data_IF_712684324035
#
_entry.id   IF_712684324035
#
_cell.length_a   1.000
_cell.length_b   1.000
_cell.length_c   1.000
_cell.angle_alpha   90.00
_cell.angle_beta   90.00
_cell.angle_gamma   90.00
#
_symmetry.space_group_name_H-M   'P 1'
#
loop_
_entity.id
_entity.type
_entity.pdbx_description
1 polymer ?
#
# COMPACT_ATOMS: atom_id res chain seq x y z
N UNK A 1 15.85 13.03 -9.08
CA UNK A 1 16.91 13.24 -8.71
C UNK A 1 17.73 11.30 -8.65
N UNK A 2 17.81 11.42 -9.88
CA UNK A 2 18.70 9.72 -8.96
C UNK A 2 20.06 9.79 -8.28
N UNK A 3 19.91 8.99 -7.30
CA UNK A 3 20.97 8.69 -6.40
C UNK A 3 20.42 8.74 -5.06
N UNK A 4 21.25 7.45 -4.20
CA UNK A 4 20.63 7.26 -2.72
C UNK A 4 21.29 8.73 -2.24
N UNK A 5 20.57 9.51 -1.61
CA UNK A 5 20.50 10.34 -0.78
C UNK A 5 20.24 9.37 0.72
N UNK A 6 21.32 9.74 1.32
CA UNK A 6 21.54 8.58 2.48
C UNK A 6 20.64 9.09 3.46
N UNK A 7 19.66 10.24 2.85
CA UNK A 7 18.46 10.67 4.20
C UNK A 7 17.22 10.17 4.24
N UNK A 8 17.58 9.04 3.12
CA UNK A 8 16.12 8.22 2.66
C UNK A 8 16.16 6.65 3.28
N UNK A 9 15.51 6.31 3.90
CA UNK A 9 15.75 5.17 4.61
C UNK A 9 16.73 4.21 4.85
N UNK A 10 17.48 3.57 5.84
CA UNK A 10 18.31 2.36 5.95
C UNK A 10 17.63 1.17 5.72
N UNK A 11 18.32 0.86 4.37
CA UNK A 11 17.95 -0.16 3.82
C UNK A 11 17.42 -0.83 2.40
N UNK A 12 17.29 0.73 1.83
CA UNK A 12 16.94 0.98 0.34
C UNK A 12 17.74 0.58 -0.25
N UNK A 13 18.20 -0.64 -1.00
CA UNK A 13 19.02 -0.90 -2.57
C UNK A 13 18.30 -0.43 -3.73
N UNK A 14 19.43 0.40 -4.23
CA UNK A 14 19.04 0.90 -5.79
C UNK A 14 18.32 2.57 -6.12
N UNK A 15 17.48 3.08 -4.31
CA UNK A 15 17.41 4.50 -4.70
C UNK A 15 16.46 4.82 -4.07
N UNK A 16 15.56 5.82 -3.76
CA UNK A 16 14.61 6.39 -3.36
C UNK A 16 13.39 7.54 -4.42
N UNK A 17 12.22 7.30 -4.59
CA UNK A 17 11.32 8.02 -5.39
C UNK A 17 10.56 8.31 -4.13
N UNK A 18 10.66 9.62 -4.27
CA UNK A 18 9.64 10.29 -3.19
C UNK A 18 8.36 11.10 -3.80
N UNK A 19 7.76 10.63 -3.68
CA UNK A 19 6.02 11.03 -4.36
C UNK A 19 5.63 12.48 -2.99
N UNK A 20 5.51 13.42 -3.92
CA UNK A 20 4.79 14.40 -2.92
C UNK A 20 3.62 15.20 -3.42
N UNK A 21 2.49 15.20 -3.07
CA UNK A 21 0.91 16.21 -3.83
C UNK A 21 1.38 17.25 -2.77
N UNK A 22 1.11 18.14 -3.63
CA UNK A 22 1.15 19.49 -3.38
C UNK A 22 -0.45 19.72 -3.25
N UNK A 23 -1.05 19.63 -2.37
CA UNK A 23 -2.25 20.30 -1.71
C UNK A 23 -2.45 21.82 -1.75
N UNK A 24 -3.69 22.29 -2.46
CA UNK A 24 -4.17 23.52 -2.54
C UNK A 24 -5.10 23.70 -1.75
N UNK A 25 -4.64 24.77 -0.43
CA UNK A 25 -5.77 25.36 0.44
C UNK A 25 -6.72 26.21 -0.36
N UNK A 26 -7.92 26.37 0.07
CA UNK A 26 -8.44 27.74 0.13
C UNK A 26 -9.61 27.65 -1.42
N UNK A 27 -9.80 26.18 -1.85
CA UNK A 27 -10.35 26.13 -2.98
C UNK A 27 -12.29 25.62 -3.14
N UNK A 28 -12.57 24.95 -1.72
CA UNK A 28 -13.76 25.23 -0.66
C UNK A 28 -13.92 23.70 -1.33
N UNK A 29 -15.58 23.40 -2.14
CA UNK A 29 -15.45 22.08 -2.23
C UNK A 29 -15.04 21.45 -3.28
N UNK A 30 -14.42 20.06 -2.63
CA UNK A 30 -13.88 19.51 -3.65
C UNK A 30 -14.68 17.84 -4.15
N UNK A 31 -14.95 17.95 -5.49
CA UNK A 31 -15.58 16.84 -6.04
C UNK A 31 -15.26 16.09 -6.96
N UNK A 32 -14.44 15.09 -7.34
CA UNK A 32 -13.97 14.80 -8.35
C UNK A 32 -14.61 12.96 -8.47
N UNK A 33 -15.48 12.10 -9.38
CA UNK A 33 -15.95 11.11 -9.70
C UNK A 33 -15.80 10.91 -11.33
N UNK A 34 -15.40 9.48 -11.19
CA UNK A 34 -14.67 9.06 -12.38
C UNK A 34 -15.68 7.16 -12.84
N UNK A 35 -16.00 6.88 -13.70
CA UNK A 35 -16.38 5.73 -13.91
C UNK A 35 -15.70 5.23 -15.17
N UNK A 36 -15.32 3.94 -15.24
CA UNK A 36 -14.36 3.30 -16.20
C UNK A 36 -15.29 1.72 -16.33
N UNK A 37 -15.81 1.88 -17.75
CA UNK A 37 -15.90 0.39 -18.00
C UNK A 37 -15.40 -0.71 -19.32
N UNK A 38 -14.47 -1.97 -18.99
CA UNK A 38 -13.95 -2.26 -19.85
C UNK A 38 -14.60 -3.81 -20.30
N UNK A 39 -13.83 -4.84 -20.99
CA UNK A 39 -14.34 -5.78 -21.71
C UNK A 39 -13.74 -6.87 -20.30
N UNK A 40 -15.03 -8.00 -20.71
CA UNK A 40 -14.73 -9.19 -19.24
C UNK A 40 -15.66 -8.67 -18.19
N UNK A 41 -16.55 -7.50 -18.04
CA UNK A 41 -16.91 -7.06 -16.80
C UNK A 41 -16.46 -5.85 -15.96
N UNK A 42 -14.85 -5.62 -16.44
CA UNK A 42 -14.15 -4.54 -16.29
C UNK A 42 -14.86 -3.45 -15.71
N UNK A 43 -15.16 -3.24 -14.31
CA UNK A 43 -15.45 -2.00 -13.56
C UNK A 43 -14.70 -1.13 -12.66
N UNK A 44 -14.48 0.37 -13.52
CA UNK A 44 -13.27 1.36 -12.14
C UNK A 44 -14.04 2.31 -11.84
N UNK A 45 -14.39 2.81 -10.28
CA UNK A 45 -14.96 3.90 -9.84
C UNK A 45 -14.44 4.31 -8.94
N UNK A 46 -14.12 5.82 -8.89
CA UNK A 46 -13.40 6.51 -8.17
C UNK A 46 -14.38 7.82 -8.15
N UNK A 47 -13.90 8.27 -6.81
CA UNK A 47 -14.71 9.24 -5.86
C UNK A 47 -14.06 9.70 -5.34
N UNK A 48 -13.57 11.56 -5.11
CA UNK A 48 -12.97 12.03 -3.91
C UNK A 48 -13.67 13.02 -3.76
N UNK A 49 -14.25 13.26 -2.37
CA UNK A 49 -15.44 14.18 -1.66
C UNK A 49 -14.40 14.71 -0.72
N UNK A 50 -14.19 16.50 -0.36
CA UNK A 50 -13.67 16.83 0.42
C UNK A 50 -14.22 18.45 0.21
N UNK A 51 -13.13 18.88 1.25
CA UNK A 51 -13.66 20.86 1.28
C UNK A 51 -11.76 21.03 1.81
N UNK A 52 -11.64 22.21 1.19
CA UNK A 52 -10.86 23.34 1.68
C UNK A 52 -10.76 24.01 1.68
N UNK A 53 -10.42 24.61 3.11
CA UNK A 53 -10.92 26.06 3.75
C UNK A 53 -8.85 26.70 3.34
N UNK A 54 -8.64 28.03 3.72
CA UNK A 54 -8.14 28.80 4.30
C UNK A 54 -6.74 27.97 4.92
N UNK A 55 -7.30 27.43 6.10
CA UNK A 55 -6.43 26.64 6.97
C UNK A 55 -6.47 24.93 7.29
N UNK A 56 -7.71 24.80 5.68
CA UNK A 56 -7.70 23.64 6.84
C UNK A 56 -8.59 22.87 5.48
N UNK A 57 -7.87 21.52 4.98
CA UNK A 57 -8.30 20.59 4.12
C UNK A 57 -8.82 19.79 4.84
N UNK A 58 -9.88 18.65 4.35
CA UNK A 58 -10.37 17.42 4.73
C UNK A 58 -11.20 16.98 3.31
N UNK A 59 -10.50 15.66 2.97
CA UNK A 59 -11.58 14.88 2.13
C UNK A 59 -11.30 13.06 2.25
N UNK A 60 -12.05 12.69 1.85
CA UNK A 60 -11.68 10.87 1.01
C UNK A 60 -11.86 10.90 -0.18
N UNK A 61 -11.13 9.95 -0.45
CA UNK A 61 -11.01 9.44 -1.82
C UNK A 61 -11.20 7.79 -2.04
N UNK A 62 -12.27 7.16 -2.53
CA UNK A 62 -12.76 6.03 -2.39
C UNK A 62 -12.68 5.70 -3.82
N UNK A 63 -12.08 3.88 -4.24
CA UNK A 63 -12.33 3.43 -5.41
C UNK A 63 -12.84 2.04 -5.08
N UNK A 64 -13.48 1.32 -6.34
CA UNK A 64 -13.56 -0.03 -6.17
C UNK A 64 -12.93 -0.39 -7.82
N UNK A 65 -12.06 -1.21 -8.26
CA UNK A 65 -11.79 -1.99 -9.63
C UNK A 65 -12.22 -3.58 -9.62
N UNK A 66 -13.18 -4.11 -10.51
CA UNK A 66 -13.55 -5.82 -10.47
C UNK A 66 -13.32 -5.54 -12.06
N UNK A 67 -13.13 -7.16 -12.22
CA UNK A 67 -13.27 -7.88 -13.74
C UNK A 67 -13.61 -9.38 -13.62
N UNK A 68 -14.67 -9.25 -14.14
CA UNK A 68 -14.76 -11.21 -14.34
C UNK A 68 -13.18 -11.95 -14.89
N UNK A 69 -12.85 -11.33 -15.68
CA UNK A 69 -11.59 -11.55 -16.31
C UNK A 69 -11.80 -12.65 -17.55
N UNK A 70 -12.98 -13.20 -17.86
CA UNK A 70 -13.18 -14.56 -18.59
C UNK A 70 -13.51 -14.56 -19.89
N UNK A 71 -12.26 -14.26 -20.55
CA UNK A 71 -11.68 -14.19 -22.10
C UNK A 71 -11.47 -15.32 -22.83
N UNK A 72 -12.30 -15.91 -23.72
CA UNK A 72 -11.86 -16.31 -24.96
C UNK A 72 -10.39 -17.05 -24.96
N UNK A 73 -10.18 -18.55 -24.71
CA UNK A 73 -9.18 -18.92 -25.06
C UNK A 73 -9.17 -20.02 -25.79
N UNK A 74 -7.98 -20.07 -27.01
CA UNK A 74 -8.16 -22.17 -27.93
C UNK A 74 -7.32 -22.59 -26.88
N UNK A 75 -7.93 -23.80 -26.24
CA UNK A 75 -7.21 -24.76 -25.43
C UNK A 75 -6.41 -25.86 -26.53
N UNK A 76 -5.23 -25.88 -26.70
CA UNK A 76 -4.24 -26.39 -27.18
C UNK A 76 -3.63 -27.97 -26.79
N UNK A 77 -4.16 -28.15 -25.26
CA UNK A 77 -3.16 -28.68 -24.44
C UNK A 77 -4.28 -30.13 -24.69
N UNK A 78 -5.62 -30.01 -25.64
CA UNK A 78 -6.47 -31.57 -26.06
C UNK A 78 -6.57 -31.29 -27.87
N UNK A 79 -6.69 -32.11 -27.74
CA UNK A 79 -6.83 -32.96 -29.64
C UNK A 79 -8.36 -33.40 -29.72
N UNK A 80 -9.70 -32.45 -30.41
CA UNK A 80 -9.78 -31.12 -31.10
C UNK A 80 -9.42 -29.84 -30.18
N UNK A 81 -8.76 -29.22 -30.28
CA UNK A 81 -8.64 -27.58 -29.83
C UNK A 81 -10.14 -27.41 -29.55
N UNK A 82 -10.17 -26.56 -28.30
CA UNK A 82 -11.39 -25.86 -27.80
C UNK A 82 -11.50 -24.70 -27.33
N UNK A 83 -12.43 -24.46 -27.79
CA UNK A 83 -11.94 -22.48 -26.94
C UNK A 83 -12.74 -22.71 -25.78
N UNK A 84 -12.70 -22.03 -25.16
CA UNK A 84 -12.78 -22.32 -23.62
C UNK A 84 -12.84 -20.49 -23.35
N UNK A 85 -13.38 -20.29 -21.60
CA UNK A 85 -14.05 -19.50 -21.27
C UNK A 85 -12.51 -19.60 -19.82
N UNK A 86 -12.06 -18.72 -20.14
CA UNK A 86 -10.83 -18.34 -18.43
C UNK A 86 -11.80 -18.68 -17.53
N UNK A 87 -11.64 -19.15 -16.13
CA UNK A 87 -12.56 -19.45 -15.11
C UNK A 87 -11.52 -19.02 -13.50
N UNK A 88 -11.85 -18.45 -12.78
CA UNK A 88 -11.10 -18.44 -11.24
C UNK A 88 -10.49 -17.36 -12.03
N UNK A 89 -10.83 -16.52 -12.85
CA UNK A 89 -9.69 -15.06 -12.52
C UNK A 89 -10.23 -14.13 -12.32
N UNK A 90 -11.66 -14.15 -11.73
CA UNK A 90 -11.83 -12.60 -11.32
C UNK A 90 -10.91 -11.96 -10.04
N UNK A 91 -11.53 -10.85 -10.16
CA UNK A 91 -11.05 -9.67 -8.96
C UNK A 91 -11.85 -8.59 -8.54
N UNK A 92 -11.72 -8.54 -7.90
CA UNK A 92 -11.77 -6.86 -6.91
C UNK A 92 -11.10 -6.78 -5.74
N UNK A 93 -11.13 -4.82 -5.73
CA UNK A 93 -9.81 -4.33 -5.10
C UNK A 93 -11.04 -3.10 -4.28
N UNK A 94 -10.88 -2.87 -3.51
CA UNK A 94 -11.80 -1.20 -3.15
C UNK A 94 -10.82 -0.69 -2.14
N UNK A 95 -11.19 0.34 -1.64
CA UNK A 95 -10.45 0.75 -0.87
C UNK A 95 -11.19 2.78 -0.58
N UNK A 96 -10.43 3.22 0.86
CA UNK A 96 -10.77 4.79 1.02
C UNK A 96 -9.91 5.01 1.79
N UNK A 97 -9.39 6.32 1.36
CA UNK A 97 -8.25 7.18 1.93
C UNK A 97 -8.37 8.47 2.54
N UNK A 98 -8.78 8.52 3.76
CA UNK A 98 -9.08 9.53 4.43
C UNK A 98 -8.02 10.68 4.63
N UNK A 99 -7.84 11.89 4.18
CA UNK A 99 -6.87 12.67 4.53
C UNK A 99 -7.32 13.79 5.34
N UNK A 100 -6.28 14.59 6.25
CA UNK A 100 -6.96 15.56 6.71
C UNK A 100 -5.75 16.69 7.15
N UNK A 101 -5.19 17.97 6.11
CA UNK A 101 -4.51 18.74 7.00
C UNK A 101 -4.90 20.19 8.02
N UNK A 102 -4.54 20.56 8.48
CA UNK A 102 -4.59 21.96 9.59
C UNK A 102 -3.05 22.91 9.60
N UNK A 103 -3.37 23.99 8.52
CA UNK A 103 -2.42 24.79 8.64
C UNK A 103 -2.77 25.95 10.13
N UNK A 104 -1.58 26.02 10.70
CA UNK A 104 -1.29 26.75 11.82
C UNK A 104 -0.60 27.95 11.29
N UNK A 105 -0.20 29.05 12.14
CA UNK A 105 0.76 29.91 11.86
C UNK A 105 2.11 29.71 11.23
N UNK A 106 2.80 28.40 11.97
CA UNK A 106 4.04 28.32 11.28
C UNK A 106 4.16 26.87 12.17
N UNK A 107 3.09 25.75 11.94
CA UNK A 107 2.92 24.85 11.58
C UNK A 107 2.06 24.14 10.61
N UNK A 108 2.45 22.73 10.47
CA UNK A 108 1.10 21.83 9.33
C UNK A 108 1.01 20.39 10.31
N UNK A 109 0.30 19.94 10.69
CA UNK A 109 -0.50 19.08 11.06
C UNK A 109 -0.92 17.98 9.40
N UNK A 110 -0.75 16.91 9.78
CA UNK A 110 -1.21 16.02 7.99
C UNK A 110 -1.76 14.68 8.64
N UNK A 111 -2.79 14.50 8.62
CA UNK A 111 -3.09 13.18 8.84
C UNK A 111 -3.63 12.36 7.29
N UNK A 112 -3.32 10.76 6.93
CA UNK A 112 -3.53 10.35 5.89
C UNK A 112 -4.16 8.54 6.75
N UNK A 113 -4.80 8.35 5.55
CA UNK A 113 -5.02 6.89 6.49
C UNK A 113 -5.21 5.97 4.94
N UNK A 114 -5.16 5.17 4.81
CA UNK A 114 -5.12 4.12 3.45
C UNK A 114 -5.39 2.81 3.79
N UNK A 115 -6.93 2.96 3.10
CA UNK A 115 -7.32 1.44 3.74
C UNK A 115 -7.64 0.65 2.09
N UNK A 116 -6.91 -0.80 2.02
CA UNK A 116 -7.43 -1.56 0.79
C UNK A 116 -8.03 -2.95 1.12
N UNK A 117 -8.65 -3.10 0.90
CA UNK A 117 -8.97 -4.85 0.82
C UNK A 117 -8.97 -5.21 -1.04
N UNK A 118 -8.30 -6.47 -1.14
CA UNK A 118 -8.34 -6.62 -2.37
C UNK A 118 -8.92 -8.29 -2.44
N UNK A 119 -9.64 -8.78 -3.40
CA UNK A 119 -9.61 -10.41 -3.22
C UNK A 119 -9.19 -10.68 -4.64
N UNK A 120 -8.68 -11.81 -5.47
CA UNK A 120 -8.41 -12.00 -6.64
C UNK A 120 -8.37 -14.12 -6.64
N UNK A 121 -8.90 -14.02 -7.54
CA UNK A 121 -8.78 -15.23 -7.93
C UNK A 121 -7.48 -15.71 -8.80
N UNK A 122 -6.89 -17.02 -8.89
CA UNK A 122 -6.19 -17.37 -10.03
C UNK A 122 -6.68 -18.34 -10.67
N UNK A 123 -6.33 -18.16 -11.88
CA UNK A 123 -6.81 -19.13 -12.83
C UNK A 123 -5.90 -20.14 -12.93
N UNK A 124 -6.63 -21.45 -13.25
CA UNK A 124 -5.61 -22.65 -13.59
C UNK A 124 -5.13 -22.83 -14.69
N UNK A 125 -3.95 -23.60 -14.68
CA UNK A 125 -3.10 -23.82 -15.89
C UNK A 125 -3.63 -24.88 -16.95
N UNK A 126 -3.74 -24.12 -18.42
CA UNK A 126 -4.40 -24.37 -19.28
C UNK A 126 -4.47 -25.67 -19.66
N UNK A 127 -3.63 -26.79 -19.55
CA UNK A 127 -3.47 -28.66 -19.72
C UNK A 127 -4.06 -29.18 -18.41
N UNK A 128 -4.85 -28.24 -17.66
CA UNK A 128 -5.42 -28.89 -16.22
C UNK A 128 -7.09 -29.12 -16.36
N UNK A 129 -7.38 -29.73 -18.06
CA UNK A 129 -9.17 -29.88 -18.64
C UNK A 129 -9.70 -30.28 -17.12
N UNK A 130 -9.23 -31.06 -16.07
CA UNK A 130 -9.99 -32.14 -15.07
C UNK A 130 -9.72 -31.60 -13.70
N UNK A 131 -9.22 -30.79 -13.42
CA UNK A 131 -8.98 -30.09 -12.10
C UNK A 131 -9.57 -28.94 -11.92
N UNK A 132 -10.65 -28.85 -11.00
CA UNK A 132 -11.07 -27.75 -10.46
C UNK A 132 -10.20 -27.44 -9.50
N UNK A 133 -9.40 -26.96 -9.16
CA UNK A 133 -8.86 -26.13 -8.32
C UNK A 133 -9.20 -24.75 -8.18
N UNK A 134 -9.76 -24.71 -6.64
CA UNK A 134 -9.82 -23.06 -6.24
C UNK A 134 -8.75 -22.82 -5.66
N UNK A 135 -8.32 -21.17 -6.30
CA UNK A 135 -6.91 -20.88 -5.73
C UNK A 135 -7.52 -19.55 -5.48
N UNK A 136 -6.64 -18.54 -4.44
CA UNK A 136 -7.03 -17.09 -4.46
C UNK A 136 -6.28 -16.62 -3.44
N UNK A 137 -6.07 -15.20 -3.45
CA UNK A 137 -5.65 -14.35 -2.31
C UNK A 137 -6.37 -13.21 -2.29
N UNK A 138 -6.32 -12.78 -0.96
CA UNK A 138 -6.93 -11.85 -0.26
C UNK A 138 -5.84 -10.49 0.24
N UNK A 139 -5.36 -9.74 -0.07
CA UNK A 139 -4.84 -8.88 0.70
C UNK A 139 -5.36 -7.38 1.20
N UNK A 140 -5.47 -7.38 2.60
CA UNK A 140 -5.73 -5.86 3.43
C UNK A 140 -4.78 -5.25 3.98
N UNK A 141 -4.98 -4.34 3.61
CA UNK A 141 -4.30 -2.92 4.55
C UNK A 141 -4.55 -2.16 5.18
N UNK A 142 -4.02 -1.76 6.02
CA UNK A 142 -4.54 -0.25 6.48
C UNK A 142 -2.84 0.33 7.19
N UNK A 143 -2.95 1.45 6.74
CA UNK A 143 -1.55 2.32 6.69
C UNK A 143 -2.01 3.79 7.46
N UNK A 144 -1.89 3.97 7.99
CA UNK A 144 -1.83 5.30 9.03
C UNK A 144 -0.14 6.36 9.20
N UNK A 145 -0.66 7.21 8.66
CA UNK A 145 0.42 8.11 8.72
C UNK A 145 0.04 9.99 9.41
N UNK A 146 0.57 10.06 10.50
CA UNK A 146 0.66 11.34 11.07
C UNK A 146 1.75 12.09 11.03
N UNK A 147 1.52 13.31 10.84
CA UNK A 147 3.04 14.18 11.28
C UNK A 147 2.53 15.45 11.19
N UNK A 148 3.39 16.29 12.28
CA UNK A 148 3.30 17.54 12.72
C UNK A 148 4.65 17.92 12.32
N UNK A 149 4.76 19.18 11.55
CA UNK A 149 5.63 20.02 11.10
C UNK A 149 5.64 21.06 11.82
N UNK A 150 6.45 21.70 12.36
CA UNK A 150 6.78 23.02 12.61
C UNK A 150 8.16 23.62 12.32
N UNK A 151 7.62 25.18 11.47
CA UNK A 151 8.63 26.05 10.93
C UNK A 151 9.48 27.07 11.69
N UNK A 152 10.13 27.32 11.98
CA UNK A 152 10.45 28.46 12.44
C UNK A 152 11.69 28.94 11.66
N UNK A 153 12.48 30.75 11.84
CA UNK A 153 12.90 31.67 10.75
C UNK A 153 14.45 30.68 9.92
N UNK A 154 14.87 29.74 10.79
CA UNK A 154 16.19 29.49 10.32
C UNK A 154 16.02 27.84 10.03
N UNK A 155 14.80 27.25 10.43
CA UNK A 155 15.09 25.27 10.13
C UNK A 155 13.26 25.06 10.14
N UNK A 156 13.40 23.66 10.43
CA UNK A 156 11.81 23.19 10.70
C UNK A 156 12.18 21.64 11.62
N UNK A 157 11.50 21.16 12.09
CA UNK A 157 11.61 19.80 12.64
C UNK A 157 10.09 19.56 12.35
N UNK A 158 9.60 17.87 11.82
CA UNK A 158 8.90 17.29 11.39
C UNK A 158 8.95 16.03 12.16
N UNK A 159 7.85 15.61 13.47
CA UNK A 159 7.27 14.72 14.06
C UNK A 159 6.60 13.66 12.94
N UNK A 160 6.85 12.48 12.59
CA UNK A 160 5.73 11.77 12.11
C UNK A 160 5.98 10.45 12.99
N UNK A 161 4.55 9.52 12.54
CA UNK A 161 3.83 8.40 13.03
C UNK A 161 3.67 7.85 12.76
N UNK A 162 3.43 6.79 11.62
CA UNK A 162 3.11 5.88 11.05
C UNK A 162 2.74 4.61 11.88
N UNK A 163 1.91 3.58 11.36
CA UNK A 163 1.28 2.76 11.53
C UNK A 163 0.53 1.49 10.27
N UNK A 164 1.49 0.56 9.80
CA UNK A 164 1.12 -0.19 8.66
C UNK A 164 0.43 -1.31 9.32
N UNK A 165 -0.54 -2.04 8.73
CA UNK A 165 -1.38 -3.57 9.21
C UNK A 165 -1.56 -4.00 8.00
N UNK A 166 -1.26 -4.87 7.72
CA UNK A 166 -1.37 -6.07 6.61
C UNK A 166 -1.44 -7.09 6.76
N UNK A 167 -2.59 -7.79 6.28
CA UNK A 167 -3.09 -9.07 6.10
C UNK A 167 -3.10 -9.52 4.41
N UNK A 168 -2.46 -11.18 4.75
CA UNK A 168 -2.77 -11.53 3.28
C UNK A 168 -3.27 -12.79 3.16
N UNK A 169 -4.03 -13.25 2.97
CA UNK A 169 -4.72 -14.81 3.20
C UNK A 169 -4.20 -15.20 1.34
N UNK A 170 -3.31 -16.54 1.12
CA UNK A 170 -3.50 -17.25 0.16
C UNK A 170 -4.05 -18.65 0.29
N UNK A 171 -5.05 -19.30 -0.31
CA UNK A 171 -5.92 -20.52 -0.40
C UNK A 171 -5.49 -21.09 -1.77
N UNK A 172 -4.95 -22.76 -1.61
CA UNK A 172 -5.22 -23.47 -2.58
C UNK A 172 -5.70 -24.77 -2.31
N UNK A 173 -6.69 -25.03 -3.13
CA UNK A 173 -7.29 -26.54 -3.08
C UNK A 173 -7.63 -26.91 -4.41
N UNK A 174 -7.58 -28.55 -4.59
CA UNK A 174 -7.05 -29.27 -5.33
C UNK A 174 -8.18 -30.41 -5.20
N UNK A 175 -8.30 -31.45 -6.54
CA UNK A 175 -9.93 -32.16 -5.92
C UNK A 175 -8.58 -33.38 -6.63
N UNK A 176 -9.18 -34.48 -5.91
CA UNK A 176 -8.64 -36.03 -6.14
C UNK A 176 -9.42 -36.43 -7.17
N UNK A 177 -8.68 -37.65 -7.82
CA UNK A 177 -9.40 -37.98 -8.59
C UNK A 177 -10.80 -38.53 -8.39
N UNK A 178 -10.97 -38.60 -7.43
CA UNK A 178 -12.43 -39.40 -6.73
C UNK A 178 -13.58 -37.72 -6.36
N UNK A 179 -12.81 -36.98 -7.02
CA UNK A 179 -13.09 -35.27 -6.63
C UNK A 179 -13.77 -35.04 -5.46
N UNK A 180 -13.19 -35.15 -4.22
CA UNK A 180 -13.37 -34.66 -2.79
C UNK A 180 -12.16 -33.91 -2.98
N UNK A 181 -12.19 -32.86 -2.54
CA UNK A 181 -11.69 -31.69 -2.24
C UNK A 181 -10.65 -32.05 -1.51
N UNK A 182 -9.35 -31.45 -1.46
CA UNK A 182 -8.19 -31.26 -0.49
C UNK A 182 -7.46 -29.95 -0.63
N UNK A 183 -7.81 -29.21 0.76
CA UNK A 183 -6.74 -28.21 0.63
C UNK A 183 -5.15 -28.63 0.57
N UNK A 184 -4.69 -27.88 -0.39
CA UNK A 184 -3.12 -27.98 -0.46
C UNK A 184 -2.44 -26.87 0.44
N UNK A 185 -3.54 -25.60 0.43
CA UNK A 185 -2.53 -24.33 0.97
C UNK A 185 -3.33 -23.88 1.49
N UNK A 186 -3.32 -23.17 3.11
CA UNK A 186 -3.82 -21.94 3.37
C UNK A 186 -3.16 -21.48 4.40
N UNK A 187 -2.93 -20.04 3.70
CA UNK A 187 -1.34 -19.39 4.34
C UNK A 187 -2.34 -18.46 5.10
N UNK A 188 -1.85 -17.42 6.23
CA UNK A 188 -2.22 -16.37 6.89
C UNK A 188 -0.83 -15.82 7.46
N UNK A 189 -0.50 -14.42 6.83
CA UNK A 189 0.47 -13.79 7.06
C UNK A 189 0.06 -12.16 7.43
N UNK A 190 0.48 -11.85 8.67
CA UNK A 190 0.10 -10.47 9.32
C UNK A 190 1.21 -10.07 9.49
N UNK A 191 1.66 -8.62 9.32
CA UNK A 191 2.29 -7.72 9.54
C UNK A 191 1.91 -6.25 10.22
N UNK A 192 2.51 -6.09 11.22
CA UNK A 192 2.40 -4.82 11.96
C UNK A 192 3.65 -4.08 12.12
N UNK A 193 3.40 -2.92 11.70
CA UNK A 193 4.85 -1.91 11.59
C UNK A 193 4.64 -0.37 12.20
N UNK A 194 4.75 -0.33 13.91
CA UNK A 194 4.94 1.22 14.27
C UNK A 194 6.06 1.48 13.86
N UNK A 195 6.45 2.89 13.32
CA UNK A 195 7.29 4.05 12.55
C UNK A 195 7.68 5.22 13.43
N UNK A 196 8.68 5.76 14.03
CA UNK A 196 8.64 7.05 14.35
C UNK A 196 9.96 7.56 13.63
N UNK A 197 9.48 9.20 13.29
CA UNK A 197 10.37 9.75 12.84
C UNK A 197 10.66 11.07 13.08
N UNK A 198 11.71 11.48 13.55
CA UNK A 198 12.19 12.90 14.05
C UNK A 198 13.20 13.24 12.77
N UNK A 199 12.54 14.31 12.21
CA UNK A 199 13.59 15.08 10.94
C UNK A 199 13.41 16.46 11.24
N UNK A 200 14.84 16.83 11.20
CA UNK A 200 15.31 18.18 11.64
C UNK A 200 15.99 19.00 10.41
N UNK A 201 15.39 20.05 10.18
CA UNK A 201 16.38 20.87 9.12
C UNK A 201 17.10 22.59 9.96
N UNK A 202 18.30 22.64 9.78
CA UNK A 202 18.47 23.76 10.35
C UNK A 202 19.41 24.48 9.18
N UNK A 203 19.27 25.82 8.75
CA UNK A 203 20.04 26.82 8.03
C UNK A 203 20.74 27.17 9.50
N UNK A 204 22.90 26.91 8.75
CA UNK A 204 23.46 27.12 9.69
C UNK A 204 23.81 28.65 8.92
N UNK A 205 25.23 29.05 9.47
CA UNK A 205 26.10 30.40 9.32
C UNK A 205 26.07 30.26 7.19
N UNK A 206 26.08 31.54 7.31
CA UNK A 206 26.01 31.40 5.09
C UNK A 206 25.23 30.26 4.63
N UNK A 207 25.51 29.34 3.57
CA UNK A 207 24.84 28.88 2.58
C UNK A 207 24.69 27.37 3.42
N UNK A 208 25.16 27.21 4.38
CA UNK A 208 25.41 25.94 5.29
C UNK A 208 24.02 25.23 5.92
N UNK A 209 24.06 24.01 5.62
CA UNK A 209 22.53 23.71 6.22
C UNK A 209 22.42 21.95 7.41
N UNK A 210 22.13 21.97 8.11
CA UNK A 210 22.47 20.59 8.72
C UNK A 210 21.19 20.01 8.84
N UNK A 211 21.26 18.49 8.73
CA UNK A 211 19.98 17.71 8.65
C UNK A 211 20.00 16.38 9.43
N UNK A 212 19.26 16.57 10.51
CA UNK A 212 19.87 15.61 11.71
C UNK A 212 18.15 14.30 11.26
N UNK A 213 18.33 12.92 11.61
CA UNK A 213 17.00 11.74 11.49
C UNK A 213 17.01 11.56 12.33
N UNK A 214 16.01 10.82 13.27
CA UNK A 214 16.29 9.66 14.17
C UNK A 214 14.94 8.52 13.58
N UNK A 215 15.15 7.19 13.43
CA UNK A 215 13.76 6.73 13.16
C UNK A 215 13.70 5.68 13.92
N UNK A 216 12.67 5.25 14.31
CA UNK A 216 12.66 3.87 15.35
C UNK A 216 11.41 2.95 14.74
N UNK A 217 11.63 2.04 14.01
CA UNK A 217 10.77 0.74 13.84
C UNK A 217 10.58 -0.62 14.82
N UNK A 218 9.79 -0.52 14.84
CA UNK A 218 9.02 -1.69 15.55
C UNK A 218 8.02 -2.66 14.50
N UNK A 219 8.33 -3.74 14.06
CA UNK A 219 8.03 -4.51 13.13
C UNK A 219 7.50 -5.99 14.20
N UNK A 220 6.36 -6.21 13.82
CA UNK A 220 6.02 -8.02 14.13
C UNK A 220 5.46 -8.44 12.76
N UNK A 221 6.24 -9.59 12.19
CA UNK A 221 5.13 -10.57 11.43
C UNK A 221 4.95 -11.68 12.04
N UNK A 222 3.93 -12.36 11.67
CA UNK A 222 3.30 -13.62 12.12
C UNK A 222 2.57 -14.39 10.68
N UNK A 223 2.90 -15.82 10.85
CA UNK A 223 2.74 -16.76 9.50
C UNK A 223 2.35 -17.84 10.77
N UNK A 224 1.75 -18.38 9.96
CA UNK A 224 0.68 -19.27 9.77
C UNK A 224 -0.02 -20.07 8.67
N UNK A 225 0.49 -21.63 8.48
CA UNK A 225 0.08 -22.55 7.52
C UNK A 225 -1.27 -23.62 8.23
N UNK A 226 -2.00 -23.88 7.37
CA UNK A 226 -3.16 -24.97 7.97
C UNK A 226 -2.71 -26.35 8.34
N UNK A 227 -1.19 -26.24 7.70
CA UNK A 227 -0.80 -28.08 8.58
C UNK A 227 0.34 -27.65 9.68
N UNK A 228 0.55 -26.53 10.10
CA UNK A 228 1.48 -26.57 11.07
C UNK A 228 0.52 -25.22 12.42
N UNK A 229 1.21 -26.19 13.20
CA UNK A 229 0.67 -25.61 14.39
C UNK A 229 1.80 -24.37 15.01
N UNK A 230 2.84 -24.11 14.25
CA UNK A 230 3.81 -23.43 14.31
C UNK A 230 3.74 -21.53 13.18
N UNK A 231 3.18 -21.45 14.58
CA UNK A 231 2.87 -19.70 13.94
C UNK A 231 4.09 -19.05 14.73
N UNK A 232 5.12 -18.89 13.45
CA UNK A 232 6.44 -17.72 14.19
C UNK A 232 5.93 -16.30 14.35
N UNK A 233 6.36 -15.78 15.34
CA UNK A 233 5.85 -14.27 15.30
C UNK A 233 7.24 -13.38 15.73
N UNK A 234 8.02 -13.34 14.85
CA UNK A 234 9.41 -12.59 14.87
C UNK A 234 9.05 -11.06 15.28
N UNK A 235 9.93 -10.64 16.07
CA UNK A 235 10.04 -9.13 16.30
C UNK A 235 10.99 -8.80 15.88
N UNK A 236 11.01 -7.33 15.65
CA UNK A 236 11.98 -6.71 15.50
C UNK A 236 12.41 -5.15 15.56
N UNK A 237 13.06 -4.57 16.67
CA UNK A 237 13.56 -3.21 16.90
C UNK A 237 14.41 -2.61 15.76
N UNK A 238 14.33 -1.38 15.22
CA UNK A 238 15.50 -0.58 14.41
C UNK A 238 15.38 1.08 14.82
N UNK A 239 16.54 0.64 15.24
CA UNK A 239 16.52 2.71 15.27
C UNK A 239 17.90 2.78 14.49
N UNK A 240 17.16 4.06 13.80
CA UNK A 240 18.37 4.17 12.48
C UNK A 240 18.51 5.98 12.89
N UNK A 241 19.79 6.19 13.13
CA UNK A 241 20.46 7.21 13.12
C UNK A 241 20.78 8.15 11.91
N UNK A 242 20.95 10.04 11.56
CA UNK A 242 21.49 10.54 10.40
C UNK A 242 21.56 11.49 10.54
N UNK A 243 22.89 12.29 10.47
CA UNK A 243 23.09 13.40 10.08
C UNK A 243 23.91 13.97 9.20
N UNK A 244 23.89 14.99 8.54
CA UNK A 244 24.29 15.58 7.28
C UNK A 244 24.45 17.08 7.61
N UNK A 245 26.01 17.53 7.17
CA UNK A 245 26.12 18.92 6.67
C UNK A 245 25.95 19.18 5.33
N UNK A 246 25.44 20.10 4.47
CA UNK A 246 25.55 20.39 3.28
C UNK A 246 25.91 22.26 3.01
N UNK A 247 26.91 22.42 2.28
CA UNK A 247 27.04 23.72 1.83
C UNK A 247 27.52 24.08 0.85
N UNK A 248 27.49 25.10 0.43
CA UNK A 248 27.95 25.89 -1.04
C UNK A 248 29.39 26.70 -0.39
N UNK A 249 30.84 26.13 -0.88
CA UNK A 249 31.92 27.03 -0.74
C UNK A 249 32.22 27.88 -2.00
#
# INVERSE_FOLDING_TARGET
QWGSKTSANSGGLGGVVNIANNQKFNEGLILDARQTYGSFNTWGSYLTVGYSAKNFIARVKAYRNSSDNDFTYTNIATIPYQEMKQKNADFVDYGFMPEMQVRFKNSLLTFVSWNQFSHRNYPQIMPNVFNNTKEYADNDFSRNFLSYKYYWNSGRVEVKSSYFHEVQTYFLESYTSNGNPVTQNHSLNKSDVFRQIIDLQQDLYKSWKLYAKIQWDNEKVSSSNYDSSTTSSPKRNILSLYAAVDGKI
#
